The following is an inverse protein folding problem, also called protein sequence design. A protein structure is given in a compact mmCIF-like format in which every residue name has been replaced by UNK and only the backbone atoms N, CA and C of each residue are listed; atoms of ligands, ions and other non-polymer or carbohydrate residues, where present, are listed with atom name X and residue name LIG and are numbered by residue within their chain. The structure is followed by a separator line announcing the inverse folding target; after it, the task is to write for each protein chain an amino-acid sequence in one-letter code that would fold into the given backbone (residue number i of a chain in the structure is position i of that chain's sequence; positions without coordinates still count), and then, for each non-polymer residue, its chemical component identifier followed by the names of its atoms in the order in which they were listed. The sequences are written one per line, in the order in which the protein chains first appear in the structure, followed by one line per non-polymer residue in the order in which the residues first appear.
data_IF_377466385327
#
_entry.id   IF_377466385327
#
_cell.length_a   1.000
_cell.length_b   1.000
_cell.length_c   1.000
_cell.angle_alpha   90.00
_cell.angle_beta   90.00
_cell.angle_gamma   90.00
#
_symmetry.space_group_name_H-M   'P 1'
#
loop_
_entity.id
_entity.type
_entity.pdbx_description
1 polymer ?
#
# COMPACT_ATOMS: atom_id res chain seq x y z
N UNK A 1 6.26 26.37 -9.24
CA UNK A 1 4.92 26.14 -9.93
C UNK A 1 4.59 24.69 -9.18
N UNK A 2 3.91 24.55 -9.09
CA UNK A 2 3.01 23.66 -8.50
C UNK A 2 1.88 23.56 -9.50
N UNK A 3 2.72 22.32 -10.96
CA UNK A 3 1.65 21.89 -11.52
C UNK A 3 0.30 21.29 -11.12
N UNK A 4 -0.64 22.16 -10.78
CA UNK A 4 -2.22 22.09 -10.93
C UNK A 4 -2.82 20.53 -11.22
N UNK A 5 -2.41 19.76 -11.20
CA UNK A 5 -3.03 18.44 -11.69
C UNK A 5 -4.46 18.69 -11.53
N UNK A 6 -5.76 18.36 -12.01
CA UNK A 6 -7.05 18.09 -12.09
C UNK A 6 -7.60 16.99 -12.52
N UNK A 7 -7.89 15.68 -12.10
CA UNK A 7 -8.05 14.70 -12.75
C UNK A 7 -9.41 15.01 -13.30
N UNK A 8 -9.98 14.64 -14.29
CA UNK A 8 -11.19 14.33 -15.01
C UNK A 8 -11.31 12.83 -15.08
N UNK A 9 -12.74 13.12 -15.20
CA UNK A 9 -13.56 11.57 -14.04
C UNK A 9 -13.13 10.58 -15.46
N UNK A 10 -13.10 9.30 -14.94
CA UNK A 10 -12.71 8.55 -15.94
C UNK A 10 -11.34 8.39 -16.88
N UNK A 11 -10.29 9.19 -16.50
CA UNK A 11 -9.25 9.61 -16.97
C UNK A 11 -8.73 8.13 -16.80
N UNK A 12 -7.56 7.47 -18.26
CA UNK A 12 -6.80 6.56 -18.16
C UNK A 12 -7.78 4.97 -18.41
N UNK A 13 -9.56 4.98 -18.47
CA UNK A 13 -9.89 3.78 -18.41
C UNK A 13 -10.02 2.93 -19.80
N UNK A 14 -10.43 4.38 -20.48
CA UNK A 14 -10.07 3.69 -21.89
C UNK A 14 -9.03 2.47 -22.56
N UNK A 15 -8.44 3.39 -21.85
CA UNK A 15 -6.53 3.10 -22.23
C UNK A 15 -6.17 1.44 -21.05
N UNK A 16 -6.89 1.32 -19.90
CA UNK A 16 -6.42 0.56 -18.84
C UNK A 16 -7.27 -0.33 -19.62
N UNK A 17 -8.58 -0.64 -20.17
CA UNK A 17 -9.50 -1.45 -20.77
C UNK A 17 -9.02 -2.06 -22.19
N UNK A 18 -7.85 -1.13 -22.69
CA UNK A 18 -7.07 -1.69 -24.20
C UNK A 18 -5.67 -2.71 -23.47
N UNK A 19 -5.07 -2.07 -22.82
CA UNK A 19 -3.94 -2.72 -22.15
C UNK A 19 -4.28 -4.29 -21.39
N UNK A 20 -5.65 -4.11 -21.10
CA UNK A 20 -6.05 -5.48 -19.76
C UNK A 20 -6.04 -6.48 -21.49
N UNK A 21 -7.06 -5.87 -22.40
CA UNK A 21 -7.18 -7.40 -23.33
C UNK A 21 -5.83 -7.43 -24.23
N UNK A 22 -4.62 -6.55 -24.26
CA UNK A 22 -3.88 -7.17 -24.20
C UNK A 22 -2.27 -8.05 -23.78
N UNK A 23 -3.27 -8.52 -22.02
CA UNK A 23 -2.69 -9.44 -21.45
C UNK A 23 -1.54 -8.53 -20.10
N UNK A 24 -1.86 -7.47 -20.17
CA UNK A 24 -1.18 -6.24 -19.00
C UNK A 24 -2.67 -6.74 -17.89
N UNK A 25 -3.33 -7.41 -17.77
CA UNK A 25 -3.91 -7.46 -16.73
C UNK A 25 -3.75 -7.91 -15.19
N UNK A 26 -1.94 -8.40 -15.11
CA UNK A 26 -1.38 -8.57 -13.93
C UNK A 26 -0.91 -7.21 -13.61
N UNK A 27 0.03 -6.57 -14.23
CA UNK A 27 0.09 -5.56 -14.03
C UNK A 27 -0.49 -4.15 -13.92
N UNK A 28 -1.34 -3.97 -14.69
CA UNK A 28 -2.45 -3.32 -13.66
C UNK A 28 -3.29 -3.79 -12.59
N UNK A 29 -3.42 -4.85 -12.42
CA UNK A 29 -4.01 -5.17 -11.13
C UNK A 29 -2.72 -4.60 -9.69
N UNK A 30 -1.79 -4.60 -9.90
CA UNK A 30 -0.11 -4.71 -9.33
C UNK A 30 -0.62 -2.94 -8.98
N UNK A 31 -1.30 -2.00 -10.62
CA UNK A 31 -0.80 -0.62 -10.02
C UNK A 31 -2.34 -0.17 -9.27
N UNK A 32 -3.26 -1.02 -9.59
CA UNK A 32 -4.80 -0.30 -8.63
C UNK A 32 -3.93 -0.63 -7.41
N UNK A 33 -3.34 -1.79 -6.33
CA UNK A 33 -3.58 -1.94 -5.71
C UNK A 33 -2.17 -0.74 -5.19
N UNK A 34 -0.90 -0.91 -6.04
CA UNK A 34 -0.51 0.36 -5.50
C UNK A 34 -0.83 1.90 -5.43
N UNK A 35 -1.86 2.42 -6.22
CA UNK A 35 -3.00 3.65 -6.12
C UNK A 35 -3.48 3.40 -4.73
N UNK A 36 -4.15 2.27 -4.41
CA UNK A 36 -5.05 2.03 -3.19
C UNK A 36 -4.44 1.91 -1.63
N UNK A 37 -3.06 1.26 -1.73
CA UNK A 37 -2.84 1.22 -0.77
C UNK A 37 -1.72 2.65 -0.44
N UNK A 38 -1.38 3.19 -0.99
CA UNK A 38 -0.94 4.70 -0.41
C UNK A 38 -2.55 5.53 -0.35
N UNK A 39 -3.25 5.59 -1.22
CA UNK A 39 -4.44 6.04 0.16
C UNK A 39 -4.29 5.68 1.40
N UNK A 40 -4.88 4.85 1.43
CA UNK A 40 -4.71 3.70 2.76
C UNK A 40 -3.66 4.54 3.89
N UNK A 41 -2.62 4.35 3.34
CA UNK A 41 -1.08 4.67 4.36
C UNK A 41 -1.43 6.54 4.45
N UNK A 42 -1.96 7.33 3.13
CA UNK A 42 -1.94 8.37 3.52
C UNK A 42 -3.17 8.92 4.59
N UNK A 43 -4.34 8.06 4.15
CA UNK A 43 -5.50 8.29 5.48
C UNK A 43 -5.28 8.22 6.68
N UNK A 44 -3.82 7.22 6.98
CA UNK A 44 -3.56 6.71 8.66
C UNK A 44 -2.40 7.53 8.93
N UNK A 45 -1.22 7.83 8.27
CA UNK A 45 -0.45 8.51 8.76
C UNK A 45 -0.82 9.76 8.63
N UNK A 46 -1.61 11.08 7.93
CA UNK A 46 -1.83 12.01 7.63
C UNK A 46 -1.41 13.00 7.25
N UNK A 47 0.36 12.55 7.15
CA UNK A 47 1.47 12.82 5.93
C UNK A 47 1.30 12.81 4.44
N UNK A 48 1.45 13.16 3.31
CA UNK A 48 1.97 12.74 2.20
C UNK A 48 2.78 12.90 1.37
N UNK A 49 3.80 12.06 1.57
CA UNK A 49 5.24 11.58 0.55
C UNK A 49 4.93 11.66 -0.88
N UNK A 50 5.73 12.10 -1.94
CA UNK A 50 6.46 10.65 -3.05
C UNK A 50 6.48 9.58 -2.96
N UNK A 51 5.81 8.72 -3.52
CA UNK A 51 5.74 7.13 -3.29
C UNK A 51 6.29 6.45 -4.14
N UNK A 52 7.85 5.78 -4.28
CA UNK A 52 8.06 5.19 -5.99
C UNK A 52 7.45 4.22 -6.48
N UNK A 53 7.11 3.74 -7.23
CA UNK A 53 6.64 2.75 -7.88
C UNK A 53 7.63 1.80 -8.57
N UNK A 54 7.95 0.18 -7.43
CA UNK A 54 8.86 -0.30 -7.72
C UNK A 54 8.13 -1.78 -8.61
N UNK A 55 8.70 -2.20 -9.51
CA UNK A 55 8.36 -3.58 -10.06
C UNK A 55 9.06 -4.49 -9.28
N UNK A 56 8.40 -5.29 -8.89
CA UNK A 56 9.41 -6.28 -8.27
C UNK A 56 8.81 -8.24 -8.65
N UNK A 57 8.23 -7.49 -9.96
CA UNK A 57 8.54 -8.85 -10.77
C UNK A 57 8.87 -8.60 -12.61
N UNK A 58 9.27 -9.23 -13.06
CA UNK A 58 9.28 -9.23 -14.48
C UNK A 58 8.09 -9.22 -15.29
N UNK A 59 6.96 -9.20 -15.90
CA UNK A 59 5.83 -8.95 -16.16
C UNK A 59 5.43 -7.25 -15.76
N UNK A 60 5.75 -6.94 -14.35
CA UNK A 60 5.65 -5.91 -13.76
C UNK A 60 6.90 -4.78 -14.75
N UNK A 61 8.07 -5.26 -14.69
CA UNK A 61 9.37 -4.18 -15.43
C UNK A 61 9.05 -4.47 -16.51
N UNK A 62 8.28 -5.16 -17.20
CA UNK A 62 8.34 -5.32 -18.81
C UNK A 62 6.85 -4.33 -19.13
N UNK A 63 6.21 -4.44 -18.69
CA UNK A 63 4.99 -3.23 -18.14
C UNK A 63 5.10 -1.75 -18.54
N UNK A 64 6.74 -1.83 -17.39
CA UNK A 64 6.96 -0.07 -17.56
C UNK A 64 7.99 -0.10 -18.65
N UNK A 65 8.44 -0.42 -19.38
CA UNK A 65 8.67 -0.48 -20.50
C UNK A 65 7.85 -0.30 -21.63
N UNK A 66 6.79 -0.81 -21.74
CA UNK A 66 5.71 -0.37 -22.24
C UNK A 66 5.10 0.90 -22.95
N UNK A 67 5.23 1.33 -23.82
CA UNK A 67 4.70 3.01 -23.82
C UNK A 67 3.31 3.38 -24.00
N UNK A 68 2.55 3.04 -23.75
CA UNK A 68 1.09 2.58 -23.62
C UNK A 68 0.67 2.45 -22.07
N UNK A 69 1.56 1.63 -21.20
CA UNK A 69 1.34 1.64 -19.69
C UNK A 69 1.78 2.77 -19.10
N UNK A 70 3.14 3.11 -19.04
CA UNK A 70 3.51 4.52 -18.88
C UNK A 70 2.85 5.76 -19.54
N UNK A 71 2.08 5.49 -21.13
CA UNK A 71 0.81 6.66 -21.02
C UNK A 71 -0.22 6.58 -19.68
N UNK A 72 -0.58 5.69 -19.46
CA UNK A 72 -1.74 5.38 -18.51
C UNK A 72 -0.72 5.81 -17.12
N UNK A 73 0.11 5.55 -16.81
CA UNK A 73 0.42 6.24 -15.72
C UNK A 73 0.58 7.55 -15.72
N UNK A 74 0.63 8.34 -17.12
CA UNK A 74 0.78 10.19 -17.21
C UNK A 74 -0.67 10.46 -17.03
N UNK A 75 -1.61 9.87 -17.63
CA UNK A 75 -3.33 10.37 -17.43
C UNK A 75 -3.86 9.72 -16.60
N UNK A 76 -3.14 9.05 -15.21
CA UNK A 76 -3.58 8.90 -14.06
C UNK A 76 -2.70 9.97 -12.43
N UNK A 77 -1.85 10.92 -13.59
CA UNK A 77 -0.73 11.71 -12.73
C UNK A 77 0.00 11.36 -11.81
N UNK A 78 0.75 10.00 -12.80
CA UNK A 78 2.18 9.90 -11.84
C UNK A 78 3.32 10.55 -12.77
N UNK A 79 4.44 10.65 -12.25
CA UNK A 79 5.51 11.26 -12.67
C UNK A 79 6.56 10.42 -13.16
N UNK A 80 6.93 10.56 -14.09
CA UNK A 80 8.07 9.52 -15.16
C UNK A 80 8.92 10.15 -13.88
N UNK A 81 10.49 9.32 -13.59
CA UNK A 81 11.67 9.75 -13.46
C UNK A 81 12.41 11.21 -14.06
N UNK A 82 12.71 12.09 -12.88
CA UNK A 82 13.07 13.20 -13.32
C UNK A 82 14.40 13.24 -14.08
N UNK A 83 15.22 12.11 -13.79
CA UNK A 83 16.69 12.21 -14.68
C UNK A 83 17.33 10.78 -14.57
N UNK A 84 18.50 10.56 -15.30
CA UNK A 84 19.33 9.45 -15.33
C UNK A 84 19.12 9.08 -13.87
N UNK A 85 19.51 10.12 -12.52
CA UNK A 85 19.20 9.58 -11.10
C UNK A 85 18.17 8.82 -10.28
N UNK A 86 17.08 9.24 -11.18
CA UNK A 86 16.14 8.58 -10.65
C UNK A 86 15.35 7.57 -11.63
N UNK A 87 15.34 6.21 -11.06
CA UNK A 87 14.82 4.88 -11.80
C UNK A 87 13.71 4.76 -11.69
N UNK A 88 12.83 5.38 -11.34
CA UNK A 88 11.53 4.10 -10.65
C UNK A 88 10.19 6.12 -10.84
N UNK A 89 9.28 5.79 -10.96
CA UNK A 89 7.96 6.50 -11.21
C UNK A 89 7.40 6.76 -9.90
N UNK A 90 6.75 7.47 -9.65
CA UNK A 90 6.60 8.30 -8.66
C UNK A 90 4.86 8.60 -8.67
N UNK A 91 4.43 7.97 -7.37
CA UNK A 91 2.99 8.68 -7.15
C UNK A 91 3.06 10.08 -6.41
N UNK A 92 3.17 11.36 -6.91
CA UNK A 92 3.07 12.68 -6.19
C UNK A 92 2.41 12.52 -4.95
N UNK A 93 3.08 13.67 -4.18
CA UNK A 93 2.40 13.97 -2.99
C UNK A 93 1.04 14.66 -2.96
N UNK A 94 1.39 14.99 -3.94
CA UNK A 94 0.24 15.92 -4.60
C UNK A 94 -1.33 15.49 -4.98
N UNK A 95 -0.75 13.96 -4.98
CA UNK A 95 -2.38 13.23 -5.42
C UNK A 95 -3.07 12.82 -4.11
N UNK A 96 -4.65 13.40 -3.86
CA UNK A 96 -5.06 13.68 -2.50
C UNK A 96 -5.54 11.59 -2.47
N UNK A 97 -5.94 11.17 -1.25
CA UNK A 97 -6.48 9.81 -1.12
C UNK A 97 -7.61 9.43 -1.96
N UNK A 98 -8.72 10.26 -1.81
CA UNK A 98 -9.72 10.42 -3.07
C UNK A 98 -9.49 10.37 -4.43
N UNK A 99 -8.16 11.27 -4.87
CA UNK A 99 -7.60 10.95 -5.98
C UNK A 99 -6.94 9.66 -6.56
N UNK A 100 -6.12 8.65 -5.53
CA UNK A 100 -6.12 7.93 -5.56
C UNK A 100 -7.25 6.51 -5.90
N UNK A 101 -7.79 6.72 -5.22
CA UNK A 101 -8.90 6.15 -4.96
C UNK A 101 -9.55 5.87 -6.33
N UNK A 102 -10.38 7.02 -7.02
CA UNK A 102 -11.00 7.27 -8.32
C UNK A 102 -9.62 6.49 -9.32
N UNK A 103 -8.73 7.14 -9.32
CA UNK A 103 -7.68 6.37 -10.37
C UNK A 103 -7.46 4.59 -10.58
N UNK A 104 -7.79 4.04 -8.99
CA UNK A 104 -7.50 2.65 -9.09
C UNK A 104 -8.93 2.15 -9.59
N UNK A 105 -9.88 2.69 -9.31
CA UNK A 105 -11.65 2.33 -9.65
C UNK A 105 -11.35 2.47 -11.79
N UNK A 106 -10.84 3.83 -11.89
CA UNK A 106 -10.98 3.52 -13.41
C UNK A 106 -10.31 2.43 -13.56
N UNK A 107 -9.34 2.10 -13.00
CA UNK A 107 -8.31 0.42 -13.69
C UNK A 107 -9.04 -0.59 -13.43
N UNK A 108 -9.76 -0.61 -12.11
CA UNK A 108 -10.55 -2.01 -12.01
C UNK A 108 -12.02 -2.02 -12.28
N UNK A 109 -12.56 -1.34 -13.10
CA UNK A 109 -13.74 -1.13 -14.25
C UNK A 109 -13.84 -2.52 -15.06
N UNK A 110 -12.63 -3.54 -15.55
CA UNK A 110 -12.26 -4.20 -16.21
C UNK A 110 -12.08 -5.90 -15.55
N UNK A 111 -12.30 -5.90 -14.62
CA UNK A 111 -12.40 -7.07 -13.73
C UNK A 111 -13.97 -8.19 -14.29
N UNK A 112 -13.60 -9.11 -14.99
CA UNK A 112 -15.19 -9.70 -15.15
C UNK A 112 -15.42 -9.72 -13.44
N UNK A 113 -17.06 -8.95 -13.16
CA UNK A 113 -17.60 -9.07 -12.09
C UNK A 113 -17.42 -10.47 -11.71
N UNK A 114 -17.16 -10.59 -10.02
CA UNK A 114 -17.09 -12.03 -9.74
C UNK A 114 -18.43 -12.33 -9.68
N UNK A 115 -18.81 -13.40 -10.48
CA UNK A 115 -20.05 -14.08 -10.06
C UNK A 115 -20.75 -14.10 -9.00
N UNK A 116 -21.09 -13.57 -8.29
CA UNK A 116 -20.76 -13.98 -6.36
C UNK A 116 -21.12 -12.69 -6.08
N UNK A 117 -21.96 -11.32 -5.52
CA UNK A 117 -22.67 -10.72 -4.93
C UNK A 117 -24.01 -10.60 -4.91
N UNK A 118 -24.68 -11.56 -4.71
CA UNK A 118 -25.91 -11.58 -4.20
C UNK A 118 -26.62 -10.47 -3.12
N UNK A 119 -27.08 -9.20 -3.77
CA UNK A 119 -27.68 -8.57 -3.42
C UNK A 119 -28.77 -8.88 -3.40
N UNK A 120 -29.46 -9.28 -2.44
CA UNK A 120 -30.89 -9.23 -2.72
C UNK A 120 -31.39 -10.85 -2.06
N UNK A 121 -31.64 -10.47 -0.70
CA UNK A 121 -32.85 -11.21 0.29
C UNK A 121 -32.45 -10.59 1.32
N UNK A 122 -32.63 -9.40 2.09
CA UNK A 122 -33.21 -9.12 3.02
C UNK A 122 -34.58 -9.52 3.22
N UNK A 123 -34.83 -10.84 3.73
CA UNK A 123 -36.28 -10.53 4.44
C UNK A 123 -35.57 -11.40 6.02
N UNK A 124 -36.58 -10.47 6.71
CA UNK A 124 -36.62 -10.52 8.26
C UNK A 124 -37.42 -11.98 8.30
N UNK A 125 -37.44 -12.97 9.48
CA UNK A 125 -37.80 -14.16 9.30
C UNK A 125 -39.33 -13.34 10.09
N UNK A 126 -40.66 -13.66 9.10
CA UNK A 126 -41.54 -13.15 9.38
C UNK A 126 -41.98 -14.30 11.05
N UNK A 127 -41.64 -14.00 12.14
CA UNK A 127 -42.00 -14.30 12.95
C UNK A 127 -43.96 -14.64 12.75
N UNK A 128 -44.26 -15.81 13.26
CA UNK A 128 -46.06 -16.23 12.93
C UNK A 128 -46.27 -16.10 14.81
N UNK A 129 -47.06 -14.89 14.66
CA UNK A 129 -47.78 -14.30 16.06
C UNK A 129 -49.05 -15.30 16.00
N UNK A 130 -49.34 -16.01 17.10
CA UNK A 130 -50.38 -16.19 18.04
C UNK A 130 -50.54 -17.00 19.10
N UNK A 131 -51.14 -16.96 20.50
CA UNK A 131 -50.98 -16.19 21.08
C UNK A 131 -50.77 -16.89 22.85
N UNK A 132 -51.01 -16.45 23.91
CA UNK A 132 -50.67 -16.87 25.48
C UNK A 132 -51.83 -17.20 26.24
N UNK A 133 -51.64 -18.28 26.88
CA UNK A 133 -51.36 -18.30 28.18
C UNK A 133 -51.04 -19.51 29.20
N UNK A 134 -50.68 -19.52 29.84
CA UNK A 134 -50.76 -19.82 31.23
C UNK A 134 -49.72 -21.31 31.39
N UNK A 135 -48.47 -21.41 32.05
CA UNK A 135 -48.72 -21.96 33.66
C UNK A 135 -47.21 -21.42 33.97
N UNK A 136 -47.22 -21.70 35.28
CA UNK A 136 -46.29 -21.23 36.29
C UNK A 136 -45.48 -21.35 37.20
N UNK A 137 -44.07 -21.12 37.26
CA UNK A 137 -43.24 -21.31 38.20
C UNK A 137 -42.43 -22.88 38.71
N UNK A 138 -41.50 -22.81 39.92
CA UNK A 138 -40.11 -21.87 39.94
C UNK A 138 -39.00 -22.52 39.62
N UNK A 139 -37.73 -21.93 40.40
CA UNK A 139 -36.20 -22.84 40.98
C UNK A 139 -35.71 -22.91 39.89
N UNK A 140 -34.07 -23.36 40.04
CA UNK A 140 -33.87 -22.61 40.88
C UNK A 140 -32.41 -23.71 41.47
N UNK A 141 -31.18 -23.12 41.43
CA UNK A 141 -29.96 -23.72 42.01
C UNK A 141 -29.15 -25.01 40.92
N UNK A 142 -27.84 -24.58 40.42
CA UNK A 142 -26.69 -24.16 41.25
C UNK A 142 -25.79 -25.17 40.45
N UNK A 143 -24.57 -24.58 39.38
CA UNK A 143 -23.30 -24.87 39.05
C UNK A 143 -22.62 -24.41 39.54
N UNK A 144 -22.15 -24.86 41.03
CA UNK A 144 -20.64 -24.85 41.34
C UNK A 144 -19.87 -25.76 40.35
N UNK A 145 -18.73 -24.91 39.78
CA UNK A 145 -17.38 -25.61 39.24
C UNK A 145 -15.96 -24.91 39.20
N UNK A 146 -15.71 -24.79 40.66
CA UNK A 146 -14.29 -24.47 41.57
C UNK A 146 -13.41 -25.20 40.16
N UNK A 147 -12.69 -24.38 40.09
CA UNK A 147 -11.16 -24.58 39.87
C UNK A 147 -9.62 -23.14 39.65
N UNK A 148 -9.55 -23.31 40.67
CA UNK A 148 -8.02 -22.36 41.09
C UNK A 148 -7.45 -22.74 39.87
N UNK A 149 -6.11 -21.57 39.87
CA UNK A 149 -5.06 -21.30 39.76
C UNK A 149 -4.97 -19.88 39.13
N UNK A 150 -4.03 -19.07 40.17
CA UNK A 150 -3.49 -17.55 39.68
C UNK A 150 -2.16 -17.77 39.23
N UNK A 151 -2.36 -17.21 38.19
CA UNK A 151 -0.14 -16.75 37.59
C UNK A 151 -0.33 -15.61 38.19
N UNK A 152 0.94 -16.16 39.13
CA UNK A 152 1.53 -14.14 39.53
C UNK A 152 2.00 -13.46 38.52
N UNK A 153 1.64 -12.24 38.43
CA UNK A 153 2.17 -11.04 37.74
C UNK A 153 3.64 -10.99 38.67
N UNK A 154 4.73 -10.55 38.55
CA UNK A 154 5.43 -10.14 39.37
C UNK A 154 5.71 -8.75 38.24
N UNK A 155 5.35 -7.50 39.31
CA UNK A 155 5.33 -6.06 39.23
C UNK A 155 6.00 -5.13 37.95
N UNK A 156 6.08 -4.03 38.15
CA UNK A 156 7.06 -2.64 37.02
C UNK A 156 8.03 -2.48 37.78
N UNK A 157 9.28 -2.10 37.29
CA UNK A 157 10.38 -1.49 37.79
C UNK A 157 10.97 -0.81 36.98
N UNK A 158 11.01 0.58 36.85
CA UNK A 158 12.11 1.70 36.54
C UNK A 158 12.47 1.64 34.85
N UNK A 159 12.44 2.38 34.82
CA UNK A 159 13.15 3.99 33.74
C UNK A 159 14.14 4.08 34.10
N UNK A 160 15.59 4.21 33.65
CA UNK A 160 16.32 4.11 33.87
C UNK A 160 17.69 3.55 33.11
N UNK A 161 18.15 4.66 32.38
CA UNK A 161 18.80 5.12 31.91
C UNK A 161 20.32 4.21 30.72
N UNK A 162 20.38 4.75 29.08
CA UNK A 162 21.39 4.68 27.92
C UNK A 162 22.31 3.72 28.48
N UNK A 163 22.38 2.20 27.42
CA UNK A 163 23.39 1.88 26.96
C UNK A 163 23.44 2.23 25.48
N UNK A 164 24.74 2.98 24.80
CA UNK A 164 25.17 3.58 24.33
C UNK A 164 26.20 1.99 23.70
N UNK A 165 25.66 1.43 22.26
CA UNK A 165 26.66 0.84 21.67
C UNK A 165 27.56 1.31 21.47
N UNK A 166 28.76 1.11 22.52
CA UNK A 166 30.39 1.43 21.27
C UNK A 166 30.47 0.20 20.61
N UNK A 167 30.64 0.49 19.12
CA UNK A 167 30.74 -0.01 18.37
C UNK A 167 32.87 0.21 18.32
N UNK A 168 33.63 -0.79 18.88
CA UNK A 168 34.82 -0.13 18.61
C UNK A 168 35.10 -0.93 17.58
N UNK A 169 35.83 -0.46 16.74
CA UNK A 169 36.39 -1.10 15.39
C UNK A 169 37.65 -0.35 15.25
N UNK A 170 38.70 -0.88 15.39
CA UNK A 170 39.95 -0.67 14.87
C UNK A 170 40.46 -1.87 13.99
N UNK A 171 40.35 -1.06 12.75
CA UNK A 171 40.99 -1.69 11.47
C UNK A 171 42.05 -0.75 11.37
N UNK A 172 43.46 -0.96 11.40
CA UNK A 172 44.76 -0.14 10.75
C UNK A 172 44.70 -0.99 9.30
N UNK A 173 44.64 0.39 8.55
CA UNK A 173 45.19 -0.11 7.03
C UNK A 173 45.73 1.11 6.78
N UNK A 174 47.31 0.42 7.34
CA UNK A 174 48.30 1.99 6.43
C UNK A 174 48.93 1.66 4.97
N UNK A 175 47.79 2.08 4.44
CA UNK A 175 47.97 1.70 2.70
C UNK A 175 49.23 2.73 2.24
N UNK A 176 50.26 2.09 2.26
CA UNK A 176 51.66 2.76 1.46
C UNK A 176 51.55 3.52 0.24
N UNK A 177 51.44 4.77 0.17
CA UNK A 177 51.60 6.18 -0.54
C UNK A 177 53.17 5.58 -1.35
N UNK A 178 53.04 4.47 -2.30
CA UNK A 178 53.71 4.62 -3.09
C UNK A 178 53.40 5.59 -4.95
N UNK A 179 54.20 6.02 -5.29
CA UNK A 179 54.02 6.35 -6.70
C UNK A 179 54.22 7.89 -6.93
N UNK A 180 54.65 8.83 -7.19
CA UNK A 180 54.90 9.86 -8.11
C UNK A 180 54.70 9.47 -9.49
N UNK A 181 53.91 10.20 -10.15
CA UNK A 181 54.04 10.54 -11.76
C UNK A 181 53.63 12.18 -11.86
N UNK A 182 54.72 12.57 -12.86
CA UNK A 182 54.75 14.38 -13.19
C UNK A 182 54.33 14.54 -14.67
N UNK A 183 53.91 15.50 -15.38
CA UNK A 183 53.72 15.33 -16.53
C UNK A 183 52.14 16.12 -16.75
N UNK A 184 51.25 17.30 -16.45
CA UNK A 184 52.06 18.08 -17.02
C UNK A 184 51.88 18.24 -18.21
N UNK A 185 51.00 18.20 -19.63
CA UNK A 185 51.24 18.82 -20.79
C UNK A 185 49.97 20.30 -21.14
N UNK A 186 50.39 21.52 -21.40
CA UNK A 186 50.24 22.45 -21.60
C UNK A 186 49.46 22.17 -23.02
N UNK A 187 48.51 22.42 -23.38
CA UNK A 187 47.67 23.12 -24.96
C UNK A 187 47.64 24.76 -24.17
N UNK A 188 48.61 25.31 -25.69
CA UNK A 188 48.73 26.60 -26.09
C UNK A 188 49.05 26.93 -27.09
#
# INVERSE_FOLDING_TARGET
MEEHWVPEEGMGQGLAHHLHQEGLAGPLRWLENCLRRTAGDREEDGVSHPVPLVPLSEENEDAMEDGRFRALLRQLGLRPPASEQESFWRIPAALTPQQLRRAAASIAHHGPDPPGSPQGLLEPPRCPQDPDPAEQLPAGLGSDSESEEPVPIPSPVQLGTKRCRELDSEVKDDGSSGGFSPFGLSWG
#
